data_IF_308550437308
#
_entry.id   IF_308550437308
#
_cell.length_a   1.000
_cell.length_b   1.000
_cell.length_c   1.000
_cell.angle_alpha   90.00
_cell.angle_beta   90.00
_cell.angle_gamma   90.00
#
_symmetry.space_group_name_H-M   'P 1'
#
loop_
_entity.id
_entity.type
_entity.pdbx_description
1 polymer ?
#
# COMPACT_ATOMS: atom_id res chain seq x y z
N UNK A 1 -32.22 25.80 17.99
CA UNK A 1 -31.76 25.52 17.50
C UNK A 1 -31.59 23.71 17.85
N UNK A 2 -32.40 23.39 16.48
CA UNK A 2 -32.74 21.37 16.70
C UNK A 2 -31.38 20.82 16.94
N UNK A 3 -30.83 20.31 17.44
CA UNK A 3 -29.40 19.26 18.05
C UNK A 3 -29.98 17.95 17.03
N UNK A 4 -29.31 17.95 15.61
CA UNK A 4 -29.06 16.91 15.04
C UNK A 4 -28.57 15.68 15.46
N UNK A 5 -28.97 14.89 16.15
CA UNK A 5 -28.96 13.94 17.44
C UNK A 5 -28.33 12.80 16.10
N UNK A 6 -26.97 12.88 15.96
CA UNK A 6 -25.98 11.84 15.04
C UNK A 6 -26.01 11.24 15.65
N UNK A 7 -26.61 9.73 15.41
CA UNK A 7 -25.85 8.59 16.52
C UNK A 7 -25.00 8.04 15.12
N UNK A 8 -23.98 7.78 16.10
CA UNK A 8 -22.55 6.90 16.20
C UNK A 8 -22.60 5.69 16.27
N UNK A 9 -22.62 4.61 16.28
CA UNK A 9 -22.32 3.81 16.24
C UNK A 9 -21.11 3.07 17.26
N UNK A 10 -21.23 2.64 18.44
CA UNK A 10 -20.26 2.39 19.42
C UNK A 10 -18.96 2.05 17.99
N UNK A 11 -17.78 1.95 18.55
CA UNK A 11 -16.79 1.44 18.21
C UNK A 11 -16.54 0.11 18.72
N UNK A 12 -16.38 -1.06 18.43
CA UNK A 12 -15.91 -2.77 19.11
C UNK A 12 -14.82 -2.59 19.07
N UNK A 13 -13.80 -2.02 18.40
CA UNK A 13 -12.73 -2.96 18.19
C UNK A 13 -12.05 -3.49 16.68
N UNK A 14 -13.33 -3.82 16.71
CA UNK A 14 -13.60 -4.69 14.93
C UNK A 14 -14.36 -3.97 14.03
N UNK A 15 -15.52 -3.50 13.89
CA UNK A 15 -15.67 -2.16 12.96
C UNK A 15 -14.48 -1.62 12.47
N UNK A 16 -15.04 -0.95 11.42
CA UNK A 16 -14.52 0.15 10.46
C UNK A 16 -13.72 1.26 11.82
N UNK A 17 -12.66 1.27 12.12
CA UNK A 17 -12.27 2.22 12.81
C UNK A 17 -11.98 3.75 11.96
N UNK A 18 -11.49 3.34 11.33
CA UNK A 18 -11.54 4.81 10.08
C UNK A 18 -12.64 5.50 10.04
N UNK A 19 -13.78 4.53 9.88
CA UNK A 19 -15.49 5.23 9.49
C UNK A 19 -15.55 5.92 10.93
N UNK A 20 -15.68 5.25 12.24
CA UNK A 20 -16.03 5.74 13.28
C UNK A 20 -14.95 7.06 13.47
N UNK A 21 -13.88 6.96 13.55
CA UNK A 21 -12.45 7.99 14.05
C UNK A 21 -13.01 9.10 13.37
N UNK A 22 -13.18 9.42 11.85
CA UNK A 22 -14.02 10.32 11.16
C UNK A 22 -15.17 11.15 11.52
N UNK A 23 -16.09 10.40 11.92
CA UNK A 23 -17.18 10.47 12.00
C UNK A 23 -17.67 11.13 14.05
N UNK A 24 -16.79 10.75 14.87
CA UNK A 24 -16.16 10.76 16.43
C UNK A 24 -15.81 12.35 16.11
N UNK A 25 -14.41 12.49 15.32
CA UNK A 25 -13.89 13.77 15.25
C UNK A 25 -14.87 14.69 15.05
N UNK A 26 -16.27 14.99 13.45
CA UNK A 26 -16.67 15.49 13.13
C UNK A 26 -17.99 15.92 14.24
N UNK A 27 -18.43 14.95 14.70
CA UNK A 27 -19.36 15.47 16.36
C UNK A 27 -18.73 16.07 17.39
N UNK A 28 -17.74 15.41 17.73
CA UNK A 28 -16.75 16.37 18.80
C UNK A 28 -16.48 17.75 18.09
N UNK A 29 -16.27 18.15 16.86
CA UNK A 29 -16.17 19.02 16.55
C UNK A 29 -17.57 20.32 16.34
N UNK A 30 -18.40 19.66 15.51
CA UNK A 30 -20.24 20.21 15.85
C UNK A 30 -20.27 20.54 17.21
N UNK A 31 -19.90 19.71 18.16
CA UNK A 31 -20.35 20.02 19.84
C UNK A 31 -19.42 20.99 20.59
N UNK A 32 -18.59 21.46 19.60
CA UNK A 32 -17.39 22.40 20.17
C UNK A 32 -16.31 21.73 21.47
N UNK A 33 -16.76 20.34 21.21
CA UNK A 33 -15.30 19.68 22.45
C UNK A 33 -14.09 19.00 21.74
N UNK A 34 -13.99 19.38 20.36
CA UNK A 34 -12.70 19.00 19.71
C UNK A 34 -11.25 20.13 20.14
N UNK A 35 -11.45 21.02 20.85
CA UNK A 35 -10.40 21.59 21.58
C UNK A 35 -9.68 21.07 22.20
N UNK A 36 -10.45 20.62 23.53
CA UNK A 36 -9.43 19.89 24.51
C UNK A 36 -8.97 18.54 23.79
N UNK A 37 -9.31 17.66 22.87
CA UNK A 37 -9.10 16.86 21.66
C UNK A 37 -7.64 17.10 21.50
N UNK A 38 -7.70 18.20 20.44
CA UNK A 38 -6.50 18.68 20.10
C UNK A 38 -5.18 19.12 20.79
N UNK A 39 -5.74 19.85 21.97
CA UNK A 39 -4.95 20.34 22.56
C UNK A 39 -4.16 19.71 23.27
N UNK A 40 -2.50 20.11 23.01
CA UNK A 40 -1.53 19.44 23.82
C UNK A 40 -1.41 19.68 25.11
N UNK A 41 -1.43 21.24 24.88
CA UNK A 41 -1.60 22.13 26.96
C UNK A 41 -3.05 22.85 26.42
N UNK A 42 -3.44 23.31 27.67
CA UNK A 42 -4.35 24.35 27.54
C UNK A 42 -3.90 25.66 27.03
N UNK A 43 -5.08 26.21 26.83
CA UNK A 43 -4.44 27.99 26.48
C UNK A 43 -4.76 28.93 27.35
N UNK A 44 -3.87 29.74 28.28
CA UNK A 44 -4.00 30.33 29.47
C UNK A 44 -4.84 31.34 29.36
N UNK A 45 -5.71 31.49 28.69
CA UNK A 45 -6.30 32.90 28.40
C UNK A 45 -8.04 31.86 28.32
N UNK A 46 -7.76 30.57 28.87
CA UNK A 46 -8.81 29.95 29.02
C UNK A 46 -9.48 30.08 30.08
N UNK A 47 -10.85 30.48 30.71
CA UNK A 47 -11.09 29.82 32.49
C UNK A 47 -10.79 28.25 32.29
N UNK A 48 -10.31 28.22 33.68
CA UNK A 48 -10.28 26.80 34.26
C UNK A 48 -11.33 26.02 34.39
N UNK A 49 -12.61 26.47 34.76
CA UNK A 49 -13.76 25.93 34.73
C UNK A 49 -13.89 25.51 33.71
N UNK A 50 -14.47 26.50 33.06
CA UNK A 50 -14.80 26.21 31.50
C UNK A 50 -13.98 25.28 30.80
N UNK A 51 -12.88 24.98 30.90
CA UNK A 51 -11.74 24.18 30.47
C UNK A 51 -12.32 22.66 30.52
N UNK A 52 -12.17 22.62 32.29
CA UNK A 52 -12.34 21.20 32.52
C UNK A 52 -13.85 20.41 32.34
N UNK A 53 -14.40 21.42 32.05
CA UNK A 53 -16.44 20.78 31.89
C UNK A 53 -15.88 20.45 30.23
N UNK A 54 -15.53 20.91 29.42
CA UNK A 54 -14.99 20.98 28.35
C UNK A 54 -14.44 19.47 28.06
N UNK A 55 -13.31 19.38 28.85
CA UNK A 55 -12.82 18.18 28.74
C UNK A 55 -13.13 16.58 29.18
N UNK A 56 -13.99 17.10 30.21
CA UNK A 56 -14.72 15.82 30.98
C UNK A 56 -15.82 15.81 29.81
N UNK A 57 -16.14 16.11 29.18
CA UNK A 57 -17.54 16.25 27.97
C UNK A 57 -17.02 15.81 26.85
N UNK A 58 -15.72 15.85 26.83
CA UNK A 58 -14.65 15.11 25.46
C UNK A 58 -14.30 13.76 25.85
N UNK A 59 -14.31 13.98 27.15
CA UNK A 59 -13.79 12.44 27.79
C UNK A 59 -14.92 11.19 27.52
N UNK A 60 -16.34 11.61 28.25
CA UNK A 60 -17.54 11.16 28.52
C UNK A 60 -17.78 10.59 27.14
N UNK A 61 -18.12 11.88 26.18
CA UNK A 61 -18.50 11.36 24.91
C UNK A 61 -17.65 10.22 23.66
N UNK A 62 -16.40 10.41 24.05
CA UNK A 62 -15.95 9.09 23.66
C UNK A 62 -15.98 7.90 24.23
N UNK A 63 -15.65 7.77 25.53
CA UNK A 63 -16.06 6.89 26.28
C UNK A 63 -17.19 5.97 25.99
N UNK A 64 -18.20 7.02 26.20
CA UNK A 64 -19.64 6.41 25.81
C UNK A 64 -19.67 5.72 24.15
N UNK A 65 -18.85 6.51 23.03
CA UNK A 65 -19.41 5.64 22.12
C UNK A 65 -17.98 4.66 21.71
N UNK A 66 -17.31 4.15 22.93
CA UNK A 66 -16.97 2.64 22.59
C UNK A 66 -17.67 1.64 23.54
N UNK A 67 -17.12 0.19 22.89
CA UNK A 67 -17.84 -0.58 23.40
C UNK A 67 -16.91 -1.45 24.69
N UNK A 68 -17.52 -2.11 25.69
CA UNK A 68 -16.66 -2.40 27.14
C UNK A 68 -15.34 -3.08 26.80
N UNK A 69 -15.04 -3.72 26.01
CA UNK A 69 -13.31 -4.28 25.58
C UNK A 69 -12.53 -3.36 25.33
N UNK A 70 -13.15 -2.55 24.43
CA UNK A 70 -12.47 -1.05 23.91
C UNK A 70 -11.83 -0.27 25.13
N UNK A 71 -13.07 0.11 25.65
CA UNK A 71 -12.89 0.85 27.31
C UNK A 71 -11.91 0.15 28.28
N UNK A 72 -11.78 -0.92 28.09
CA UNK A 72 -10.98 -1.40 29.22
C UNK A 72 -9.60 -1.44 28.59
N UNK A 73 -9.22 -1.33 27.34
CA UNK A 73 -7.91 -0.81 26.58
C UNK A 73 -7.50 0.33 26.62
N UNK A 74 -8.32 1.15 26.70
CA UNK A 74 -8.17 2.90 26.69
C UNK A 74 -8.17 3.00 28.51
N UNK A 75 -8.68 2.65 29.10
CA UNK A 75 -8.97 3.10 30.75
C UNK A 75 -7.94 3.61 31.40
N UNK A 76 -6.59 3.57 30.85
CA UNK A 76 -5.14 3.93 31.86
C UNK A 76 -5.07 5.49 31.25
N UNK A 77 -5.70 5.92 30.26
CA UNK A 77 -5.40 7.36 29.57
C UNK A 77 -6.43 8.08 30.57
N UNK A 78 -5.85 8.87 31.17
CA UNK A 78 -6.34 10.06 32.20
C UNK A 78 -6.66 11.35 31.69
N UNK A 79 -6.03 11.97 30.13
CA UNK A 79 -6.10 13.19 29.49
C UNK A 79 -7.31 12.68 28.16
N UNK A 80 -7.93 13.37 27.69
CA UNK A 80 -8.69 13.34 26.42
C UNK A 80 -7.45 13.02 25.62
N UNK A 81 -6.74 14.61 25.00
CA UNK A 81 -5.73 13.74 24.05
C UNK A 81 -4.46 12.59 24.13
N UNK A 82 -4.90 12.37 25.32
CA UNK A 82 -3.96 10.57 25.74
C UNK A 82 -5.03 9.54 25.40
N UNK A 83 -6.45 9.98 25.80
CA UNK A 83 -7.13 8.42 25.24
C UNK A 83 -7.25 8.73 23.43
N UNK A 84 -7.11 10.05 22.49
CA UNK A 84 -7.71 9.59 21.16
C UNK A 84 -6.33 9.29 20.71
N UNK A 85 -5.02 9.61 21.05
CA UNK A 85 -3.80 9.00 20.67
C UNK A 85 -3.99 7.63 21.02
N UNK A 86 -4.48 7.25 22.13
CA UNK A 86 -3.82 5.78 22.33
C UNK A 86 -5.05 5.04 21.41
N UNK A 87 -6.13 5.59 20.87
CA UNK A 87 -7.35 4.98 20.35
C UNK A 87 -6.79 4.86 18.65
N UNK A 88 -5.47 6.32 18.19
CA UNK A 88 -5.29 5.81 16.89
C UNK A 88 -3.92 4.79 17.04
N UNK A 89 -2.76 4.92 17.79
CA UNK A 89 -2.04 4.25 18.11
C UNK A 89 -2.44 2.39 18.19
N UNK A 90 -3.83 2.12 18.72
CA UNK A 90 -3.84 0.61 18.89
C UNK A 90 -4.77 0.03 17.62
N UNK A 91 -5.67 1.19 16.86
CA UNK A 91 -6.15 0.56 15.43
C UNK A 91 -6.16 1.58 14.27
N UNK A 92 -5.65 2.74 14.12
CA UNK A 92 -4.95 2.70 12.50
C UNK A 92 -3.31 2.48 12.49
N UNK A 93 -2.45 2.32 13.84
CA UNK A 93 -1.42 1.66 13.07
C UNK A 93 -1.76 -0.31 12.80
N UNK A 94 -2.32 -0.79 13.91
CA UNK A 94 -2.10 -1.60 14.25
C UNK A 94 -3.13 -2.61 14.06
N UNK A 95 -4.30 -3.08 13.52
CA UNK A 95 -5.47 -3.80 13.14
C UNK A 95 -4.49 -4.67 12.20
N UNK A 96 -4.08 -5.73 13.48
CA UNK A 96 -2.95 -7.20 13.04
C UNK A 96 -4.46 -7.66 11.79
N UNK A 97 -5.32 -7.53 11.93
CA UNK A 97 -6.11 -7.58 10.84
C UNK A 97 -5.86 -7.06 9.18
N UNK A 98 -5.60 -5.84 9.42
CA UNK A 98 -5.30 -5.30 8.01
C UNK A 98 -3.80 -5.26 7.70
N UNK A 99 -2.88 -5.65 8.69
CA UNK A 99 -1.07 -6.09 8.42
C UNK A 99 -1.48 -7.38 7.85
N UNK A 100 -2.25 -8.37 8.23
CA UNK A 100 -2.29 -9.78 7.89
C UNK A 100 -2.92 -9.75 6.32
N UNK A 101 -4.08 -9.05 6.37
CA UNK A 101 -4.45 -8.77 4.84
C UNK A 101 -3.68 -7.97 3.81
N UNK A 102 -2.86 -7.47 3.84
CA UNK A 102 -2.04 -6.58 3.34
C UNK A 102 -1.14 -8.06 3.29
N UNK A 103 -0.30 -8.47 3.78
CA UNK A 103 0.67 -9.44 3.66
C UNK A 103 0.31 -10.83 2.74
N UNK A 104 -1.11 -11.10 3.02
CA UNK A 104 -1.57 -12.08 2.31
C UNK A 104 -2.22 -11.67 0.71
N UNK A 105 -2.78 -10.42 0.83
CA UNK A 105 -2.87 -9.93 -0.61
C UNK A 105 -1.42 -9.82 -1.46
N UNK A 106 0.03 -9.25 -0.53
CA UNK A 106 1.40 -9.07 -1.43
C UNK A 106 1.60 -10.86 -1.68
N UNK A 107 1.39 -12.29 -0.75
CA UNK A 107 1.90 -13.36 -0.82
C UNK A 107 1.25 -14.34 -2.14
N UNK A 108 -0.59 -13.86 -2.22
CA UNK A 108 -1.09 -14.19 -3.04
C UNK A 108 -1.20 -13.54 -3.98
N UNK A 109 -0.50 -12.51 -4.27
CA UNK A 109 -0.47 -11.75 -5.77
C UNK A 109 0.14 -12.42 -6.73
N UNK A 110 -0.78 -12.90 -7.48
CA UNK A 110 -0.34 -14.01 -9.29
C UNK A 110 -0.58 -12.89 -10.40
N UNK A 111 0.00 -12.73 -11.24
CA UNK A 111 -0.37 -12.76 -13.02
C UNK A 111 -1.03 -13.43 -13.46
N UNK A 112 -1.83 -13.19 -14.17
CA UNK A 112 -2.66 -13.99 -15.00
C UNK A 112 -1.90 -14.28 -16.19
N UNK A 113 -1.53 -15.24 -17.10
CA UNK A 113 -1.18 -15.31 -18.11
C UNK A 113 -2.21 -14.13 -19.28
N UNK A 114 -1.39 -13.88 -19.71
CA UNK A 114 -1.71 -12.45 -20.76
C UNK A 114 -2.38 -10.97 -20.58
N UNK A 115 -2.57 -11.28 -18.76
CA UNK A 115 -2.19 -9.66 -18.61
C UNK A 115 -0.99 -9.27 -18.77
N UNK A 116 -1.71 -7.69 -19.10
CA UNK A 116 -0.36 -6.47 -19.45
C UNK A 116 0.68 -6.96 -17.86
N UNK A 117 2.11 -6.46 -18.10
CA UNK A 117 2.59 -6.42 -16.79
C UNK A 117 2.75 -5.41 -16.13
N UNK A 118 2.18 -3.58 -16.97
CA UNK A 118 2.22 -2.66 -16.26
C UNK A 118 1.14 -2.74 -15.38
N UNK A 119 0.00 -3.63 -15.44
CA UNK A 119 -1.31 -3.44 -14.36
C UNK A 119 -0.84 -4.40 -13.45
N UNK A 120 -0.12 -5.41 -13.51
CA UNK A 120 0.89 -6.48 -12.35
C UNK A 120 1.18 -5.13 -11.59
N UNK A 121 2.11 -5.24 -12.48
CA UNK A 121 3.27 -3.78 -11.62
C UNK A 121 2.45 -2.81 -10.38
N UNK A 122 1.37 -1.99 -11.36
CA UNK A 122 0.53 -1.30 -10.67
C UNK A 122 -0.43 -1.94 -8.85
N UNK A 123 -0.94 -3.42 -9.22
CA UNK A 123 -1.11 -4.02 -8.01
C UNK A 123 -0.02 -4.37 -7.16
N UNK A 124 1.21 -4.69 -7.55
CA UNK A 124 1.96 -4.60 -6.87
C UNK A 124 2.51 -3.66 -5.65
N UNK A 125 3.03 -2.37 -6.44
CA UNK A 125 3.29 -1.36 -5.83
C UNK A 125 1.98 -0.78 -4.65
N UNK A 126 0.89 -0.66 -5.26
CA UNK A 126 -0.27 -0.45 -4.78
C UNK A 126 0.03 -1.25 -3.31
N UNK A 127 0.00 -2.86 -2.78
CA UNK A 127 0.17 -3.40 -1.82
C UNK A 127 1.17 -2.82 -1.36
N UNK A 128 2.80 -2.54 -1.87
CA UNK A 128 3.70 -2.17 -0.92
C UNK A 128 3.33 -0.50 -0.19
N UNK A 129 2.84 0.37 -0.95
CA UNK A 129 2.53 1.69 -0.58
C UNK A 129 1.36 1.54 0.64
N UNK A 130 0.22 0.80 0.65
CA UNK A 130 -0.44 0.44 1.79
C UNK A 130 0.24 -0.26 2.73
N UNK A 131 1.41 -1.46 2.88
CA UNK A 131 2.03 -1.52 3.88
C UNK A 131 2.90 -0.39 4.47
N UNK A 132 3.73 0.09 3.67
CA UNK A 132 4.69 1.49 4.07
C UNK A 132 3.64 2.30 4.72
N UNK A 133 2.30 2.99 4.36
CA UNK A 133 1.54 3.66 5.27
C UNK A 133 1.21 2.97 6.85
N UNK A 134 1.28 1.51 7.02
CA UNK A 134 0.76 1.18 8.21
C UNK A 134 2.45 0.29 9.04
N UNK A 135 3.60 1.28 8.52
CA UNK A 135 5.09 1.49 9.29
C UNK A 135 5.29 -0.09 8.93
N UNK A 136 4.73 -0.92 7.64
CA UNK A 136 5.40 -2.35 7.41
C UNK A 136 6.54 -1.85 6.24
N UNK A 137 7.77 -1.81 6.39
CA UNK A 137 8.42 -1.87 5.71
C UNK A 137 8.79 -3.40 4.56
N UNK A 138 9.00 -3.28 3.70
CA UNK A 138 9.38 -4.56 2.81
C UNK A 138 10.55 -4.47 2.38
N UNK A 139 11.61 -4.95 2.07
CA UNK A 139 13.01 -4.89 1.86
C UNK A 139 12.97 -4.97 0.36
N UNK A 140 13.66 -4.12 -0.25
CA UNK A 140 13.61 -4.12 -1.67
C UNK A 140 14.14 -5.76 -2.54
N UNK A 141 15.12 -6.06 -1.52
CA UNK A 141 15.15 -7.71 -2.23
C UNK A 141 13.74 -8.34 -2.60
N UNK A 142 13.00 -8.43 -1.48
CA UNK A 142 11.70 -9.38 -0.43
C UNK A 142 10.90 -8.99 -2.45
N UNK A 143 10.30 -7.24 -2.15
CA UNK A 143 9.75 -7.28 -2.95
C UNK A 143 9.97 -7.46 -4.67
N UNK A 144 11.31 -7.57 -5.19
CA UNK A 144 11.80 -8.03 -6.20
C UNK A 144 11.58 -9.36 -6.25
N UNK A 145 11.31 -10.39 -5.14
CA UNK A 145 11.36 -11.64 -4.93
C UNK A 145 10.13 -11.89 -5.07
N UNK A 146 9.26 -11.18 -4.59
CA UNK A 146 7.37 -11.58 -4.89
C UNK A 146 7.44 -10.73 -6.18
N UNK A 147 7.50 -9.93 -6.72
CA UNK A 147 7.70 -9.83 -8.23
C UNK A 147 7.75 -11.51 -8.90
N UNK A 148 9.11 -11.72 -9.07
CA UNK A 148 9.52 -12.72 -9.76
C UNK A 148 8.69 -14.03 -9.72
N UNK A 149 8.52 -14.35 -8.25
CA UNK A 149 7.45 -15.49 -7.66
C UNK A 149 5.52 -15.12 -8.04
N UNK A 150 5.37 -14.30 -8.34
CA UNK A 150 4.04 -13.79 -9.32
C UNK A 150 3.87 -14.05 -10.31
N UNK A 151 4.88 -13.64 -11.35
CA UNK A 151 4.70 -13.91 -12.60
C UNK A 151 4.54 -15.24 -12.85
N UNK A 152 3.46 -15.83 -14.21
CA UNK A 152 2.78 -17.10 -14.56
C UNK A 152 4.28 -17.86 -14.99
N UNK A 153 3.54 -18.92 -15.41
CA UNK A 153 4.81 -20.03 -15.94
C UNK A 153 5.55 -19.50 -16.79
N UNK A 154 5.02 -18.93 -18.29
CA UNK A 154 5.35 -18.73 -19.19
C UNK A 154 6.74 -17.58 -18.94
N UNK A 155 6.86 -16.98 -17.93
CA UNK A 155 8.20 -16.23 -17.28
C UNK A 155 9.19 -17.63 -16.60
N UNK A 156 9.10 -18.48 -16.50
CA UNK A 156 9.93 -19.41 -15.53
C UNK A 156 11.36 -19.53 -16.56
N UNK A 157 11.51 -19.23 -17.65
CA UNK A 157 12.84 -19.92 -18.39
C UNK A 157 13.15 -18.43 -18.10
N UNK A 158 13.13 -17.18 -18.05
CA UNK A 158 13.72 -15.73 -17.32
C UNK A 158 14.05 -15.76 -16.67
N UNK A 159 13.00 -16.27 -14.99
CA UNK A 159 13.59 -16.08 -14.06
C UNK A 159 14.60 -17.07 -13.52
N UNK A 160 14.55 -18.26 -14.00
CA UNK A 160 16.17 -19.18 -13.84
C UNK A 160 17.00 -18.42 -14.33
N UNK A 161 17.30 -18.09 -16.08
CA UNK A 161 18.33 -17.47 -16.31
C UNK A 161 18.81 -15.86 -15.72
N UNK A 162 17.45 -15.16 -15.53
CA UNK A 162 17.97 -13.89 -14.90
C UNK A 162 18.29 -13.92 -13.46
N UNK A 163 18.06 -14.91 -12.27
CA UNK A 163 18.43 -15.36 -11.04
C UNK A 163 20.00 -15.78 -11.49
N UNK A 164 19.87 -16.53 -12.42
CA UNK A 164 21.31 -17.41 -11.98
C UNK A 164 22.82 -16.23 -12.13
N UNK A 165 23.37 -17.12 -11.27
CA UNK A 165 24.24 -16.33 -10.35
C UNK A 165 24.69 -14.97 -9.87
N UNK A 166 23.14 -14.66 -9.74
CA UNK A 166 23.06 -13.21 -8.95
C UNK A 166 23.19 -13.45 -6.89
N UNK A 167 24.14 -12.57 -6.53
CA UNK A 167 23.73 -12.74 -5.28
C UNK A 167 22.97 -11.07 -4.21
N UNK A 168 22.82 -10.75 -5.05
CA UNK A 168 21.60 -9.38 -5.04
C UNK A 168 21.01 -8.98 -6.03
N UNK A 169 19.83 -8.60 -5.48
CA UNK A 169 18.52 -8.15 -6.12
C UNK A 169 17.59 -6.95 -5.94
N UNK A 170 17.43 -6.38 -7.20
CA UNK A 170 16.92 -4.94 -6.85
C UNK A 170 15.62 -4.59 -7.43
N UNK A 171 14.60 -4.45 -7.17
CA UNK A 171 13.35 -4.40 -7.47
C UNK A 171 13.46 -3.76 -8.45
N UNK A 172 13.95 -2.45 -9.58
CA UNK A 172 14.36 -1.47 -10.44
C UNK A 172 14.35 -2.52 -11.77
N UNK A 173 15.58 -3.62 -11.46
CA UNK A 173 16.58 -4.29 -12.31
C UNK A 173 15.69 -5.19 -12.70
N UNK A 174 14.93 -5.91 -11.63
CA UNK A 174 13.61 -6.89 -11.92
C UNK A 174 12.69 -6.23 -13.23
N UNK A 175 12.34 -4.97 -12.90
CA UNK A 175 11.40 -4.54 -13.32
C UNK A 175 11.81 -3.93 -15.07
N UNK A 176 12.90 -3.71 -15.31
CA UNK A 176 14.01 -2.82 -16.47
C UNK A 176 14.21 -4.24 -17.23
N UNK A 177 14.22 -5.56 -16.52
CA UNK A 177 14.23 -6.85 -17.26
C UNK A 177 13.51 -7.21 -18.14
N UNK A 178 11.99 -7.20 -17.05
CA UNK A 178 10.76 -7.81 -17.59
C UNK A 178 10.17 -6.60 -18.70
N UNK A 179 10.42 -5.27 -18.74
CA UNK A 179 10.04 -4.57 -19.59
C UNK A 179 11.09 -4.92 -20.88
N UNK A 180 11.90 -5.12 -21.06
CA UNK A 180 12.79 -5.64 -22.12
C UNK A 180 12.29 -6.61 -22.89
N UNK A 181 12.36 -7.85 -22.12
CA UNK A 181 11.64 -9.15 -22.21
C UNK A 181 10.07 -8.98 -23.42
N UNK A 182 9.72 -7.91 -22.56
CA UNK A 182 8.08 -7.66 -23.30
C UNK A 182 8.31 -7.34 -24.65
N UNK A 183 9.28 -5.82 -24.68
CA UNK A 183 9.48 -5.32 -25.96
C UNK A 183 9.71 -6.53 -27.10
N UNK A 184 11.00 -7.64 -26.89
CA UNK A 184 11.29 -8.24 -27.43
C UNK A 184 10.22 -9.49 -27.96
N UNK A 185 9.73 -9.81 -26.90
CA UNK A 185 8.23 -10.77 -27.51
C UNK A 185 7.67 -10.08 -28.65
N UNK A 186 7.15 -8.59 -28.47
CA UNK A 186 6.35 -8.13 -29.42
C UNK A 186 6.86 -8.40 -30.84
N UNK A 187 8.14 -7.90 -30.70
CA UNK A 187 8.98 -7.58 -31.76
C UNK A 187 9.10 -9.02 -32.87
N UNK A 188 9.24 -10.33 -32.26
CA UNK A 188 9.36 -11.29 -32.49
C UNK A 188 8.01 -11.83 -33.27
N UNK A 189 6.58 -12.10 -32.17
CA UNK A 189 5.89 -11.91 -33.12
C UNK A 189 5.30 -11.75 -33.86
N UNK A 190 5.65 -10.53 -34.73
CA UNK A 190 5.51 -9.74 -35.67
C UNK A 190 6.22 -9.95 -37.22
N UNK A 191 7.30 -10.95 -36.70
CA UNK A 191 8.24 -11.17 -37.95
C UNK A 191 7.74 -12.76 -38.52
N UNK A 192 6.42 -13.35 -38.30
CA UNK A 192 6.11 -14.58 -39.43
C UNK A 192 4.45 -14.02 -40.26
N UNK A 193 5.28 -13.60 -40.96
CA UNK A 193 3.73 -13.08 -41.87
C UNK A 193 4.03 -12.22 -43.29
N UNK A 194 5.90 -12.46 -43.81
CA UNK A 194 6.23 -12.15 -44.98
C UNK A 194 7.27 -13.59 -45.38
N UNK A 195 6.57 -13.48 -46.43
CA UNK A 195 7.17 -15.01 -47.41
C UNK A 195 8.83 -15.21 -47.55
N UNK A 196 8.90 -15.91 -46.92
CA UNK A 196 10.64 -16.34 -47.53
C UNK A 196 10.57 -16.87 -49.00
N UNK A 197 10.36 -15.98 -50.04
CA UNK A 197 10.93 -16.02 -51.14
C UNK A 197 12.44 -16.36 -51.10
N UNK A 198 12.68 -17.69 -51.53
CA UNK A 198 14.11 -17.84 -52.00
C UNK A 198 15.31 -17.20 -52.78
N UNK A 199 16.21 -16.91 -52.43
CA UNK A 199 17.19 -16.66 -53.22
C UNK A 199 18.18 -17.24 -53.27
N UNK A 200 18.33 -18.43 -53.85
CA UNK A 200 19.65 -19.15 -53.84
C UNK A 200 20.27 -18.32 -54.89
N UNK A 201 21.58 -17.37 -54.45
CA UNK A 201 22.52 -17.33 -55.58
C UNK A 201 23.97 -18.32 -54.97
N UNK A 202 24.51 -19.18 -56.25
CA UNK A 202 25.62 -19.43 -56.14
C UNK A 202 26.95 -18.63 -56.78
N UNK A 203 27.88 -18.68 -55.81
CA UNK A 203 28.92 -18.90 -55.75
C UNK A 203 29.45 -17.34 -56.60
N UNK A 204 30.32 -16.77 -56.28
CA UNK A 204 31.67 -15.60 -56.79
C UNK A 204 32.61 -15.12 -55.58
N UNK A 205 33.70 -15.44 -55.50
CA UNK A 205 35.33 -14.49 -55.21
C UNK A 205 35.19 -13.05 -54.94
N UNK A 206 35.44 -12.90 -53.71
CA UNK A 206 36.03 -11.78 -53.21
C UNK A 206 35.67 -10.30 -52.85
N UNK A 207 36.21 -9.89 -51.82
CA UNK A 207 36.66 -8.52 -51.31
C UNK A 207 35.68 -8.24 -50.62
N UNK A 208 35.84 -8.24 -49.22
CA UNK A 208 35.09 -7.18 -48.44
C UNK A 208 34.24 -5.63 -48.74
N UNK A 209 33.53 -5.42 -47.60
CA UNK A 209 33.20 -4.66 -47.55
C UNK A 209 32.36 -4.44 -45.92
N UNK A 210 32.91 -3.30 -44.65
CA UNK A 210 33.01 -3.08 -43.44
C UNK A 210 30.96 -2.42 -43.44
N UNK A 211 30.31 -2.63 -42.51
CA UNK A 211 29.54 -1.58 -41.88
C UNK A 211 28.91 -1.81 -40.60
N UNK A 212 29.12 -1.01 -39.27
CA UNK A 212 28.60 -0.32 -38.94
C UNK A 212 27.90 -0.71 -38.02
N UNK A 213 28.10 -0.32 -36.37
CA UNK A 213 27.76 -0.57 -35.27
C UNK A 213 26.31 0.36 -35.32
N UNK A 214 25.28 0.07 -35.24
CA UNK A 214 24.02 1.55 -34.58
C UNK A 214 23.58 1.05 -33.31
N UNK A 215 23.94 1.73 -32.02
CA UNK A 215 23.11 2.04 -30.80
C UNK A 215 21.67 2.96 -31.12
N UNK A 216 21.07 2.03 -30.59
CA UNK A 216 20.01 2.98 -29.31
C UNK A 216 18.81 1.63 -28.46
#
# INVERSE_FOLDING_TARGET
MMSVNMIIDKFTGKNNFAIWHIKMQALLKQQGLWGPVSAKQKKAAVDDYEWNTLEEKAHSTIMLSLFDDVIIEVTTEKTVPGLWLKLESLYITKSLTNKLHLKQRLFSLRMQEGTPLSEHLEQLYSILLDLRNIDVKVDDKDAALCLLVSLPSSYDNFIYSFIAGKDSLLLKDVRYALHTREIIHKTSGSSTGGEASGLAVTGGKGKKLILISFFI
#
